data_IF_158339018035
#
_entry.id   IF_158339018035
#
_cell.length_a   1.000
_cell.length_b   1.000
_cell.length_c   1.000
_cell.angle_alpha   90.00
_cell.angle_beta   90.00
_cell.angle_gamma   90.00
#
_symmetry.space_group_name_H-M   'P 1'
#
loop_
_entity.id
_entity.type
_entity.pdbx_description
1 polymer ?
#
# COMPACT_ATOMS: atom_id res chain seq x y z
N UNK A 1 -8.22 -19.75 12.12
CA UNK A 1 -7.48 -18.15 12.16
C UNK A 1 -8.00 -17.18 13.51
N UNK A 2 -9.15 -17.91 14.26
CA UNK A 2 -9.67 -16.77 15.49
C UNK A 2 -8.97 -16.35 16.76
N UNK A 3 -7.70 -17.46 17.07
CA UNK A 3 -6.64 -17.02 17.66
C UNK A 3 -5.90 -15.50 17.73
N UNK A 4 -5.73 -15.73 15.90
CA UNK A 4 -5.24 -14.54 15.47
C UNK A 4 -5.67 -12.98 15.47
N UNK A 5 -7.33 -13.06 15.01
CA UNK A 5 -8.32 -12.14 15.51
C UNK A 5 -8.19 -12.04 16.66
N UNK A 6 -8.06 -12.35 17.53
CA UNK A 6 -8.14 -12.43 19.00
C UNK A 6 -6.96 -12.11 19.52
N UNK A 7 -5.60 -12.25 19.02
CA UNK A 7 -4.52 -11.46 19.44
C UNK A 7 -3.88 -9.84 19.01
N UNK A 8 -4.65 -10.04 17.60
CA UNK A 8 -4.60 -8.95 17.19
C UNK A 8 -5.33 -7.90 17.86
N UNK A 9 -6.28 -8.02 18.05
CA UNK A 9 -7.76 -7.24 18.99
C UNK A 9 -7.46 -7.21 20.97
N UNK A 10 -6.23 -8.13 20.85
CA UNK A 10 -6.00 -8.19 22.34
C UNK A 10 -5.55 -7.42 22.83
N UNK A 11 -6.48 -6.35 24.17
CA UNK A 11 -6.05 -5.17 24.59
C UNK A 11 -4.60 -5.17 25.40
N UNK A 12 -3.23 -5.98 25.55
CA UNK A 12 -2.85 -6.62 25.90
C UNK A 12 -1.51 -6.04 25.40
N UNK A 13 -1.65 -5.71 24.11
CA UNK A 13 -0.42 -6.11 23.50
C UNK A 13 -0.08 -4.40 22.46
N UNK A 14 1.63 -3.92 22.66
CA UNK A 14 2.32 -3.10 22.17
C UNK A 14 1.65 -3.46 20.78
N UNK A 15 1.58 -2.18 20.18
CA UNK A 15 1.46 -1.58 18.85
C UNK A 15 2.53 -2.51 17.88
N UNK A 16 3.97 -2.47 17.80
CA UNK A 16 4.55 -3.49 17.74
C UNK A 16 4.60 -4.72 17.39
N UNK A 17 4.07 -5.10 18.61
CA UNK A 17 3.64 -6.73 18.56
C UNK A 17 2.33 -7.06 17.64
N UNK A 18 1.25 -6.01 18.16
CA UNK A 18 -0.16 -6.73 17.23
C UNK A 18 0.76 -6.61 15.76
N UNK A 19 1.21 -5.18 15.36
CA UNK A 19 1.96 -5.49 13.96
C UNK A 19 2.65 -6.94 13.35
N UNK A 20 3.36 -7.30 14.26
CA UNK A 20 4.32 -8.67 14.23
C UNK A 20 3.48 -10.31 14.37
N UNK A 21 2.13 -9.77 15.23
CA UNK A 21 1.07 -10.68 15.28
C UNK A 21 0.40 -11.12 14.01
N UNK A 22 -0.26 -9.84 13.13
CA UNK A 22 -0.72 -9.39 12.05
C UNK A 22 -0.27 -9.43 11.03
N UNK A 23 1.16 -9.49 10.86
CA UNK A 23 2.06 -10.03 9.66
C UNK A 23 2.08 -11.30 9.66
N UNK A 24 2.17 -12.14 10.69
CA UNK A 24 2.26 -13.63 10.66
C UNK A 24 0.86 -13.91 10.58
N UNK A 25 -0.19 -13.47 11.12
CA UNK A 25 -1.65 -13.80 10.43
C UNK A 25 -1.85 -13.81 8.86
N UNK A 26 -1.44 -12.99 8.40
CA UNK A 26 -1.55 -12.49 6.95
C UNK A 26 -0.40 -13.45 5.80
N UNK A 27 0.67 -13.78 6.59
CA UNK A 27 1.48 -14.69 6.04
C UNK A 27 0.61 -16.37 6.45
N UNK A 28 -0.25 -16.39 7.20
CA UNK A 28 -0.89 -18.12 7.61
C UNK A 28 -2.55 -17.63 6.43
N UNK A 29 -2.85 -16.95 7.00
CA UNK A 29 -4.25 -16.32 6.12
C UNK A 29 -4.05 -16.18 4.22
N UNK A 30 -2.98 -15.33 3.77
CA UNK A 30 -3.08 -15.26 2.57
C UNK A 30 -2.36 -16.40 2.00
N UNK A 31 -1.72 -17.02 2.73
CA UNK A 31 -1.36 -18.94 1.53
C UNK A 31 -2.38 -19.45 1.51
N UNK A 32 -2.96 -19.49 2.65
CA UNK A 32 -4.02 -20.15 2.63
C UNK A 32 -5.44 -20.19 2.16
N UNK A 33 -5.56 -18.85 1.31
CA UNK A 33 -6.71 -17.97 0.80
C UNK A 33 -7.81 -17.70 1.45
N UNK A 34 -7.55 -17.53 3.11
CA UNK A 34 -8.39 -17.87 3.59
C UNK A 34 -9.53 -16.49 4.00
N UNK A 35 -10.29 -16.36 4.53
CA UNK A 35 -11.40 -15.11 3.96
C UNK A 35 -11.09 -13.87 5.39
N UNK A 36 -10.28 -14.35 6.21
CA UNK A 36 -9.68 -13.12 7.15
C UNK A 36 -8.92 -12.50 6.86
N UNK A 37 -7.70 -13.04 5.72
CA UNK A 37 -6.86 -12.44 5.38
C UNK A 37 -7.00 -11.19 4.71
N UNK A 38 -8.18 -10.59 4.48
CA UNK A 38 -8.22 -8.88 5.09
C UNK A 38 -8.37 -8.13 6.08
N UNK A 39 -8.99 -8.74 7.13
CA UNK A 39 -8.93 -8.17 8.44
C UNK A 39 -7.38 -8.28 9.32
N UNK A 40 -6.49 -9.39 8.77
CA UNK A 40 -5.54 -9.64 9.06
C UNK A 40 -4.85 -8.02 8.35
N UNK A 41 -4.71 -7.89 7.03
CA UNK A 41 -4.15 -6.68 6.43
C UNK A 41 -4.69 -5.22 6.93
N UNK A 42 -5.37 -5.14 7.03
CA UNK A 42 -6.71 -4.43 7.74
C UNK A 42 -5.85 -4.01 9.13
N UNK A 43 -5.86 -5.16 10.48
CA UNK A 43 -4.99 -4.73 11.25
C UNK A 43 -3.63 -4.46 11.52
N UNK A 44 -3.10 -4.72 10.55
CA UNK A 44 -1.51 -4.35 9.71
C UNK A 44 -1.55 -3.38 9.66
N UNK A 45 -2.19 -2.87 8.74
CA UNK A 45 -2.19 -1.53 8.02
C UNK A 45 -2.64 -0.42 9.63
N UNK A 46 -3.61 -0.49 10.32
CA UNK A 46 -4.21 0.21 11.39
C UNK A 46 -3.18 0.13 12.56
N UNK A 47 -2.09 -0.87 12.80
CA UNK A 47 -1.06 -1.03 13.70
C UNK A 47 -0.21 0.01 13.13
N UNK A 48 0.40 0.35 11.87
CA UNK A 48 0.82 0.80 11.63
C UNK A 48 1.37 2.70 11.66
N UNK A 49 0.45 3.61 11.99
CA UNK A 49 0.54 4.79 11.88
C UNK A 49 1.20 4.74 14.10
N UNK A 50 0.59 3.77 14.55
CA UNK A 50 1.08 3.91 16.01
C UNK A 50 2.47 3.58 15.83
N UNK A 51 3.24 2.16 15.25
CA UNK A 51 4.36 2.16 15.41
C UNK A 51 5.38 2.97 14.47
N UNK A 52 4.84 4.06 13.38
CA UNK A 52 5.79 4.94 12.95
C UNK A 52 5.94 5.82 13.96
N UNK A 53 4.37 6.53 14.63
CA UNK A 53 4.61 7.53 15.53
C UNK A 53 5.27 7.31 16.94
N UNK A 54 6.11 6.02 16.90
CA UNK A 54 6.64 5.24 18.18
C UNK A 54 7.95 5.11 18.06
N UNK A 55 8.54 5.18 16.88
CA UNK A 55 9.75 4.28 16.03
C UNK A 55 10.98 5.40 16.86
N UNK A 56 11.38 5.08 17.96
CA UNK A 56 12.84 6.16 18.84
C UNK A 56 13.84 6.33 17.56
N UNK A 57 14.06 5.54 17.45
CA UNK A 57 14.84 5.56 16.17
C UNK A 57 14.83 5.22 14.55
N UNK A 58 15.29 6.35 14.40
CA UNK A 58 15.29 6.33 12.97
C UNK A 58 15.58 5.39 11.83
N UNK A 59 16.65 4.20 12.36
CA UNK A 59 16.65 3.09 11.57
C UNK A 59 15.54 1.91 11.35
N UNK A 60 14.52 1.80 12.97
CA UNK A 60 13.24 1.47 13.19
C UNK A 60 12.49 2.35 12.27
N UNK A 61 12.08 3.56 11.73
CA UNK A 61 11.48 4.43 11.26
C UNK A 61 11.95 3.79 9.68
N UNK A 62 13.25 3.65 9.13
CA UNK A 62 13.73 3.30 8.06
C UNK A 62 13.11 1.71 7.96
N UNK A 63 13.46 0.80 8.52
CA UNK A 63 12.99 -0.79 8.37
C UNK A 63 11.36 -0.72 7.86
N UNK A 64 10.54 0.49 8.98
CA UNK A 64 9.30 0.12 8.80
C UNK A 64 8.78 1.27 7.37
N UNK A 65 9.49 1.81 6.50
CA UNK A 65 9.38 2.74 5.57
C UNK A 65 9.78 1.91 4.44
N UNK A 66 10.92 0.92 4.40
CA UNK A 66 11.46 0.16 3.45
C UNK A 66 10.78 -0.84 2.91
N UNK A 67 9.73 -1.67 4.21
CA UNK A 67 10.00 -3.09 3.91
C UNK A 67 8.28 -2.95 4.12
N UNK A 68 7.54 -2.70 4.49
CA UNK A 68 6.34 -2.95 4.35
C UNK A 68 4.57 -1.91 4.42
N UNK A 69 4.81 -0.64 3.68
CA UNK A 69 3.45 0.32 3.63
C UNK A 69 2.86 0.16 2.20
N UNK A 70 3.65 0.18 1.07
CA UNK A 70 3.72 -0.04 -0.15
C UNK A 70 3.62 -1.06 -0.87
N UNK A 71 4.24 -2.28 -0.55
CA UNK A 71 3.85 -3.65 -0.45
C UNK A 71 2.84 -4.15 0.11
N UNK A 72 2.81 -3.83 1.54
CA UNK A 72 1.49 -4.21 2.70
C UNK A 72 0.42 -3.97 1.86
N UNK A 73 0.13 -2.93 1.53
CA UNK A 73 -0.94 -1.95 0.53
C UNK A 73 -1.30 -2.85 -0.64
N UNK A 74 -0.47 -3.14 -1.16
CA UNK A 74 -0.70 -3.47 -2.47
C UNK A 74 -1.15 -5.04 -2.63
N UNK A 75 -0.56 -5.81 -1.52
CA UNK A 75 -1.15 -7.36 -1.45
C UNK A 75 -2.20 -7.14 -0.76
N UNK A 76 -2.77 -6.11 0.26
CA UNK A 76 -3.96 -6.04 0.88
C UNK A 76 -5.09 -6.12 0.02
N UNK A 77 -4.97 -4.50 -1.11
CA UNK A 77 -5.36 -4.73 -2.14
C UNK A 77 -5.93 -5.96 -3.42
N UNK A 78 -4.41 -6.55 -3.51
CA UNK A 78 -4.77 -7.91 -4.24
C UNK A 78 -5.71 -8.88 -3.39
N UNK A 79 -5.92 -9.16 -1.80
CA UNK A 79 -6.50 -9.49 -1.70
C UNK A 79 -7.84 -9.80 -1.51
N UNK A 80 -8.19 -8.03 -1.22
CA UNK A 80 -9.36 -7.60 -1.13
C UNK A 80 -10.12 -7.84 -3.12
N UNK A 81 -9.42 -7.37 -4.14
CA UNK A 81 -9.78 -8.04 -5.25
C UNK A 81 -10.34 -9.09 -5.50
N UNK A 82 -9.58 -10.08 -5.04
CA UNK A 82 -9.73 -11.42 -5.26
C UNK A 82 -10.31 -12.16 -4.58
N UNK A 83 -11.19 -11.64 -3.33
CA UNK A 83 -12.62 -11.55 -2.58
C UNK A 83 -13.35 -10.74 -2.88
N UNK A 84 -13.81 -10.33 -4.40
CA UNK A 84 -14.50 -9.33 -5.00
C UNK A 84 -14.90 -8.00 -4.27
N UNK A 85 -14.12 -7.59 -3.20
CA UNK A 85 -14.49 -6.46 -2.31
C UNK A 85 -13.28 -5.02 -2.54
N UNK A 86 -13.69 -4.83 -4.27
CA UNK A 86 -13.04 -3.23 -4.74
C UNK A 86 -13.01 -2.13 -3.88
N UNK A 87 -13.99 -1.69 -3.28
CA UNK A 87 -14.73 -0.87 -2.18
C UNK A 87 -13.42 -0.94 -1.00
N UNK A 88 -13.07 -2.22 -0.61
CA UNK A 88 -12.24 -2.74 0.21
C UNK A 88 -10.65 -2.43 -0.25
N UNK A 89 -10.31 -2.87 -1.48
CA UNK A 89 -9.23 -2.70 -2.02
C UNK A 89 -8.62 -1.36 -2.12
N UNK A 90 -9.39 -0.28 -2.73
CA UNK A 90 -9.26 1.25 -2.64
C UNK A 90 -9.18 1.82 -1.13
N UNK A 91 -9.73 1.53 -0.15
CA UNK A 91 -9.57 1.83 1.52
C UNK A 91 -8.04 1.64 1.43
N UNK A 92 -7.51 0.43 1.52
CA UNK A 92 -6.72 -0.40 1.86
C UNK A 92 -5.36 0.36 1.04
N UNK A 93 -5.70 0.79 0.26
CA UNK A 93 -4.36 1.73 -0.68
C UNK A 93 -4.45 2.78 -0.11
N UNK A 94 -5.55 3.51 0.24
CA UNK A 94 -5.37 4.64 0.03
C UNK A 94 -4.79 5.01 2.01
N UNK A 95 -5.64 4.50 2.85
CA UNK A 95 -4.92 3.79 4.06
C UNK A 95 -3.36 3.75 3.76
N UNK A 96 -3.09 2.69 3.06
CA UNK A 96 -1.26 2.73 3.04
C UNK A 96 -0.28 3.97 2.43
N UNK A 97 -0.95 4.11 1.19
CA UNK A 97 -0.62 5.38 1.26
C UNK A 97 -0.48 6.71 1.97
N UNK A 98 -1.66 6.86 2.61
CA UNK A 98 -1.74 8.21 3.66
C UNK A 98 -0.46 7.86 4.61
N UNK A 99 -0.27 6.53 4.94
CA UNK A 99 0.82 5.90 6.37
C UNK A 99 2.18 6.68 5.47
N UNK A 100 2.34 5.57 4.29
CA UNK A 100 3.99 6.15 3.70
C UNK A 100 4.11 7.68 3.68
N UNK A 101 3.40 8.48 3.04
CA UNK A 101 3.38 9.86 2.45
C UNK A 101 3.74 10.61 4.16
N UNK A 102 2.84 10.46 5.26
CA UNK A 102 3.23 11.23 6.09
C UNK A 102 4.20 11.34 6.96
N UNK A 103 4.85 9.54 6.19
CA UNK A 103 6.43 9.40 7.00
C UNK A 103 7.56 10.09 6.32
N UNK A 104 7.27 9.66 4.82
CA UNK A 104 8.06 9.99 3.95
C UNK A 104 8.46 11.52 4.11
N UNK A 105 7.13 12.39 3.88
CA UNK A 105 7.80 13.67 3.49
C UNK A 105 7.62 14.27 4.83
N UNK A 106 7.66 13.93 6.02
CA UNK A 106 7.54 14.66 7.11
C UNK A 106 6.05 15.80 6.93
N UNK A 107 5.14 15.51 6.23
CA UNK A 107 4.00 16.26 5.69
C UNK A 107 3.05 16.43 6.67
N UNK A 108 3.15 16.30 8.01
CA UNK A 108 2.44 16.80 9.07
C UNK A 108 2.02 15.22 9.42
N UNK A 109 2.57 14.41 9.94
CA UNK A 109 1.52 13.10 11.07
C UNK A 109 0.30 13.49 11.32
N UNK A 110 -0.88 12.97 11.43
CA UNK A 110 -1.89 12.75 12.18
C UNK A 110 -1.85 13.78 13.36
N UNK A 111 -0.59 13.38 14.29
CA UNK A 111 0.12 13.84 15.38
C UNK A 111 0.32 15.29 15.27
N UNK A 112 1.15 16.00 14.44
CA UNK A 112 1.21 17.39 13.91
C UNK A 112 0.13 18.16 14.29
N UNK A 113 -0.89 17.32 13.05
CA UNK A 113 -2.35 18.07 12.98
C UNK A 113 -2.79 17.93 14.32
N UNK A 114 -3.19 17.11 14.92
CA UNK A 114 -3.36 16.73 16.24
C UNK A 114 -3.22 18.19 17.03
N UNK A 115 -1.71 18.34 17.46
CA UNK A 115 -1.14 19.13 18.23
C UNK A 115 -1.46 20.67 17.98
N UNK A 116 -1.53 21.34 16.84
CA UNK A 116 -2.11 22.38 16.47
C UNK A 116 -3.31 23.01 17.26
N UNK A 117 -4.73 21.66 17.10
CA UNK A 117 -5.54 22.25 18.01
C UNK A 117 -5.55 21.43 19.21
N UNK A 118 -4.96 20.22 19.75
CA UNK A 118 -5.12 19.96 20.95
C UNK A 118 -3.90 19.57 21.44
N UNK A 119 -3.02 20.52 21.61
CA UNK A 119 -1.24 20.05 21.61
C UNK A 119 -1.37 18.82 22.99
N UNK A 120 -1.95 18.89 24.11
CA UNK A 120 -2.02 18.52 25.65
C UNK A 120 -2.71 16.66 24.72
N UNK A 121 -3.62 16.50 24.26
CA UNK A 121 -3.96 15.30 23.98
C UNK A 121 -3.11 14.55 22.85
N UNK A 122 -2.24 15.57 21.99
CA UNK A 122 -1.27 14.84 21.28
C UNK A 122 -0.28 14.85 21.77
N UNK A 123 0.32 14.93 23.29
CA UNK A 123 1.48 14.83 23.88
C UNK A 123 1.09 13.33 24.63
N UNK A 124 0.05 13.52 25.30
CA UNK A 124 -0.48 12.39 26.31
C UNK A 124 -0.94 11.13 25.07
N UNK A 125 -0.84 10.86 23.82
CA UNK A 125 -0.76 10.30 23.32
C UNK A 125 0.49 9.61 22.88
N UNK A 126 1.30 10.70 22.18
CA UNK A 126 2.76 10.28 22.45
C UNK A 126 3.63 9.39 23.37
N UNK A 127 3.01 10.39 24.48
CA UNK A 127 3.72 10.14 25.88
C UNK A 127 2.87 8.61 26.51
N UNK A 128 1.59 7.63 26.64
CA UNK A 128 1.12 6.74 26.12
C UNK A 128 1.48 5.80 25.07
N UNK A 129 1.64 5.99 24.20
CA UNK A 129 2.67 5.37 23.30
C UNK A 129 3.88 4.97 23.30
N UNK A 130 4.83 6.33 23.71
CA UNK A 130 6.26 6.00 24.49
C UNK A 130 6.19 4.71 25.35
N UNK A 131 5.17 4.46 26.42
CA UNK A 131 4.96 3.82 27.35
C UNK A 131 4.78 2.44 26.74
N UNK A 132 3.94 2.02 25.84
CA UNK A 132 3.81 0.62 25.29
C UNK A 132 4.91 0.26 24.62
N UNK A 133 5.67 1.17 24.00
CA UNK A 133 7.27 0.69 23.25
C UNK A 133 7.59 0.03 24.33
N UNK A 134 8.21 1.09 25.35
CA UNK A 134 9.32 0.27 26.19
C UNK A 134 8.53 -0.58 26.90
N UNK A 135 7.58 -0.93 27.50
CA UNK A 135 6.96 -2.49 27.92
C UNK A 135 7.14 -3.80 26.61
N UNK A 136 7.14 -3.77 25.91
CA UNK A 136 6.84 -3.96 24.62
C UNK A 136 8.82 -5.03 24.85
N UNK A 137 9.59 -4.10 24.51
CA UNK A 137 11.11 -4.79 24.31
C UNK A 137 11.35 -5.53 25.42
N UNK A 138 11.21 -4.96 27.14
CA UNK A 138 11.19 -5.56 27.92
C UNK A 138 11.02 -7.33 28.29
N UNK A 139 9.99 -7.74 27.27
CA UNK A 139 8.92 -9.15 27.45
C UNK A 139 10.37 -9.60 26.22
N UNK A 140 10.93 -9.50 25.25
CA UNK A 140 12.00 -10.58 24.43
C UNK A 140 12.84 -9.93 24.79
N UNK A 141 13.70 -9.62 25.82
CA UNK A 141 14.72 -10.02 26.71
C UNK A 141 14.64 -11.13 27.99
N UNK A 142 13.44 -10.99 28.48
CA UNK A 142 13.31 -12.12 29.05
C UNK A 142 12.85 -13.78 29.16
N UNK A 143 13.67 -14.41 28.28
CA UNK A 143 14.23 -15.77 28.47
C UNK A 143 15.62 -15.60 29.24
N UNK A 144 15.48 -16.22 30.98
CA UNK A 144 15.42 -16.91 31.44
C UNK A 144 14.90 -17.24 33.09
N UNK A 145 14.42 -18.13 33.63
CA UNK A 145 13.61 -19.21 34.61
C UNK A 145 13.28 -17.99 35.85
N UNK A 146 11.98 -17.85 36.51
CA UNK A 146 11.99 -18.09 37.77
C UNK A 146 9.93 -17.76 37.97
N UNK A 147 9.63 -18.33 39.29
CA UNK A 147 8.38 -18.59 39.75
C UNK A 147 8.01 -17.04 40.64
N UNK A 148 8.92 -16.10 40.77
CA UNK A 148 8.85 -14.48 41.56
C UNK A 148 8.46 -13.67 40.49
N UNK A 149 8.59 -13.88 38.78
CA UNK A 149 8.26 -13.38 37.53
C UNK A 149 6.92 -12.85 37.64
N UNK A 150 5.97 -14.12 37.59
CA UNK A 150 4.89 -14.43 37.64
C UNK A 150 3.78 -13.38 38.05
N UNK A 151 4.34 -12.86 39.15
CA UNK A 151 3.24 -11.53 39.66
C UNK A 151 3.79 -10.43 38.82
N UNK A 152 5.13 -10.60 38.80
CA UNK A 152 6.10 -9.69 37.42
C UNK A 152 5.09 -8.88 36.09
N UNK A 153 4.87 -10.30 35.88
CA UNK A 153 4.27 -10.59 34.30
C UNK A 153 2.79 -10.02 34.36
N UNK A 154 1.98 -10.30 35.76
CA UNK A 154 0.53 -10.05 35.64
C UNK A 154 0.59 -8.54 36.13
N UNK A 155 1.64 -7.64 36.73
CA UNK A 155 1.91 -6.76 37.45
C UNK A 155 2.04 -5.61 35.98
N UNK A 156 2.65 -5.85 34.84
CA UNK A 156 3.34 -5.31 33.48
C UNK A 156 2.30 -5.36 32.68
N UNK A 157 1.55 -6.78 32.57
CA UNK A 157 0.22 -7.38 31.45
C UNK A 157 -0.52 -6.19 32.61
N UNK A 158 -1.02 -5.61 33.91
CA UNK A 158 -2.07 -5.07 34.41
C UNK A 158 -1.47 -4.12 33.95
N UNK A 159 -0.63 -2.99 34.03
CA UNK A 159 0.21 -1.93 33.30
C UNK A 159 -0.13 -1.25 31.69
N UNK A 160 0.14 -1.97 30.83
CA UNK A 160 -0.19 -2.31 29.63
C UNK A 160 -1.29 -2.03 29.20
N UNK A 161 -2.08 -3.04 30.07
CA UNK A 161 -3.84 -3.09 29.51
C UNK A 161 -3.96 -1.27 30.42
N UNK A 162 -3.73 -0.52 31.41
CA UNK A 162 -4.44 0.91 31.53
C UNK A 162 -3.82 1.23 30.40
N UNK A 163 -2.41 1.36 30.01
CA UNK A 163 -2.00 2.29 28.53
C UNK A 163 -3.11 1.99 27.36
N UNK A 164 -3.15 1.13 27.42
CA UNK A 164 -4.18 0.34 26.02
C UNK A 164 -5.42 1.02 26.34
N UNK A 165 -6.35 1.34 27.57
CA UNK A 165 -7.39 1.46 27.75
C UNK A 165 -6.95 3.04 27.74
N UNK A 166 -6.27 3.93 28.43
CA UNK A 166 -6.07 5.45 28.09
C UNK A 166 -5.35 5.89 26.57
N UNK A 167 -5.05 4.95 25.99
CA UNK A 167 -5.22 4.76 24.11
C UNK A 167 -6.02 4.96 23.53
N UNK A 168 -7.31 4.37 23.80
CA UNK A 168 -8.52 3.72 23.68
C UNK A 168 -9.25 5.18 23.75
N UNK A 169 -9.36 5.67 24.67
CA UNK A 169 -10.15 6.45 25.24
C UNK A 169 -9.62 7.73 25.26
N UNK A 170 -8.00 8.27 24.46
CA UNK A 170 -7.82 9.58 24.36
C UNK A 170 -7.71 9.60 22.69
N UNK A 171 -7.83 8.43 22.02
CA UNK A 171 -8.39 8.54 20.63
C UNK A 171 -9.90 8.49 20.68
N UNK A 172 -11.00 8.21 21.10
CA UNK A 172 -12.22 8.38 21.16
C UNK A 172 -12.33 10.29 21.38
N UNK A 173 -11.53 10.32 22.36
CA UNK A 173 -11.73 12.02 22.82
C UNK A 173 -11.00 12.60 20.97
N UNK A 174 -10.12 12.40 20.62
CA UNK A 174 -9.40 12.68 19.42
C UNK A 174 -11.03 13.10 18.50
N UNK A 175 -11.39 11.80 18.11
CA UNK A 175 -12.74 11.54 17.24
C UNK A 175 -14.01 12.42 17.20
N UNK A 176 -13.83 12.88 18.73
CA UNK A 176 -15.00 14.28 19.18
C UNK A 176 -14.45 15.27 18.72
N UNK A 177 -13.17 15.50 18.02
CA UNK A 177 -12.89 17.04 17.64
C UNK A 177 -13.17 17.17 16.07
N UNK A 178 -14.13 18.40 16.19
CA UNK A 178 -14.45 18.24 14.49
C UNK A 178 -12.97 18.26 13.30
N UNK A 179 -13.23 17.68 12.30
CA UNK A 179 -11.87 17.19 11.19
C UNK A 179 -11.14 16.14 11.83
N UNK A 180 -11.21 15.03 13.02
CA UNK A 180 -10.63 14.36 12.94
C UNK A 180 -11.59 12.86 13.35
N UNK A 181 -12.71 12.77 13.27
CA UNK A 181 -13.96 11.74 13.21
C UNK A 181 -13.39 10.25 13.05
N UNK A 182 -12.22 10.55 12.05
CA UNK A 182 -11.74 9.48 11.26
C UNK A 182 -10.00 9.54 11.92
N UNK A 183 -9.62 10.16 12.47
CA UNK A 183 -8.37 9.84 13.53
C UNK A 183 -7.47 8.63 13.43
N UNK A 184 -6.69 8.06 12.80
CA UNK A 184 -6.20 7.14 13.03
C UNK A 184 -6.86 5.83 12.02
N UNK A 185 -8.02 6.00 11.42
CA UNK A 185 -9.06 5.21 10.47
C UNK A 185 -8.30 5.14 9.13
N UNK A 186 -8.70 4.47 8.46
CA UNK A 186 -8.31 4.06 6.83
C UNK A 186 -9.67 5.14 6.34
N UNK A 187 -9.61 6.00 5.12
CA UNK A 187 -10.48 6.85 4.55
C UNK A 187 -12.08 5.65 4.36
N UNK A 188 -13.03 5.68 4.43
CA UNK A 188 -14.10 5.39 4.01
C UNK A 188 -14.51 5.64 2.38
N UNK A 189 -14.68 4.84 1.72
CA UNK A 189 -15.17 4.48 0.19
C UNK A 189 -15.68 6.07 0.16
N UNK A 190 -17.03 6.57 1.03
CA UNK A 190 -17.68 7.59 0.91
C UNK A 190 -17.18 8.84 0.79
N UNK A 191 -16.12 8.88 1.48
CA UNK A 191 -15.42 10.12 1.40
C UNK A 191 -14.54 10.23 0.06
N UNK A 192 -13.58 9.27 -0.15
CA UNK A 192 -12.78 8.80 -1.24
C UNK A 192 -13.71 9.14 -2.75
N UNK A 193 -14.85 8.84 -3.06
CA UNK A 193 -15.87 9.13 -4.23
C UNK A 193 -15.79 10.18 -4.33
N UNK A 194 -16.18 11.58 -3.36
CA UNK A 194 -15.93 12.29 -4.13
C UNK A 194 -14.90 13.47 -4.66
N UNK A 195 -13.52 12.66 -4.73
CA UNK A 195 -12.28 13.08 -5.10
C UNK A 195 -13.00 12.20 -6.70
N UNK A 196 -13.89 11.52 -7.18
CA UNK A 196 -14.68 10.90 -8.21
C UNK A 196 -15.89 11.63 -9.17
N UNK A 197 -16.30 12.92 -7.79
CA UNK A 197 -17.49 13.34 -8.81
C UNK A 197 -17.61 14.10 -9.84
N UNK A 198 -16.42 14.52 -10.32
CA UNK A 198 -16.35 15.35 -11.68
C UNK A 198 -15.50 13.91 -12.34
N UNK A 199 -14.70 13.58 -12.42
CA UNK A 199 -13.76 12.46 -12.94
C UNK A 199 -13.48 11.59 -12.15
N UNK A 200 -13.22 9.96 -13.50
CA UNK A 200 -12.64 9.50 -13.14
C UNK A 200 -11.77 9.13 -12.53
N UNK A 201 -11.58 8.46 -11.64
CA UNK A 201 -10.28 8.15 -10.74
C UNK A 201 -9.93 7.00 -11.11
N UNK A 202 -8.36 6.94 -11.94
CA UNK A 202 -8.16 5.48 -12.39
C UNK A 202 -6.53 5.26 -11.01
N UNK A 203 -7.02 4.13 -10.44
CA UNK A 203 -6.23 3.61 -9.50
C UNK A 203 -5.32 2.05 -10.34
N UNK A 204 -3.85 2.14 -10.35
CA UNK A 204 -3.34 0.94 -10.95
C UNK A 204 -2.08 0.31 -10.13
N UNK A 205 -2.75 -1.16 -10.05
CA UNK A 205 -1.99 -1.63 -8.64
C UNK A 205 -0.71 -2.81 -9.17
N UNK A 206 0.36 -2.28 -9.29
CA UNK A 206 1.02 -3.83 -9.91
C UNK A 206 1.13 -4.31 -8.84
N UNK A 207 1.13 -6.07 -9.41
CA UNK A 207 1.71 -6.86 -8.50
C UNK A 207 2.78 -7.90 -8.96
N UNK A 208 3.19 -8.78 -8.42
CA UNK A 208 4.41 -9.52 -9.04
C UNK A 208 3.91 -10.67 -10.26
N UNK A 209 2.54 -11.24 -10.07
CA UNK A 209 1.81 -11.80 -11.07
C UNK A 209 1.10 -10.96 -12.14
N UNK A 210 0.03 -10.71 -11.34
CA UNK A 210 -0.76 -10.04 -12.33
C UNK A 210 -1.34 -9.04 -11.75
N UNK A 211 -1.10 -7.66 -12.64
CA UNK A 211 -1.59 -6.81 -12.18
C UNK A 211 -2.93 -6.31 -12.61
N UNK A 212 -3.29 -4.82 -11.59
CA UNK A 212 -4.82 -4.88 -11.72
C UNK A 212 -4.92 -3.60 -11.93
N UNK A 213 -6.09 -3.02 -12.59
CA UNK A 213 -6.73 -1.30 -12.54
C UNK A 213 -7.98 -1.20 -12.26
N UNK A 214 -8.54 -0.28 -11.08
CA UNK A 214 -9.58 -0.01 -10.78
C UNK A 214 -9.94 1.11 -11.47
N UNK A 215 -10.89 1.04 -11.84
CA UNK A 215 -11.42 2.71 -11.92
C UNK A 215 -12.83 3.23 -11.04
N UNK A 216 -12.58 4.19 -10.64
CA UNK A 216 -13.37 4.61 -9.38
C UNK A 216 -14.50 6.10 -10.06
N UNK A 217 -15.73 5.61 -10.43
CA UNK A 217 -16.49 6.90 -10.47
C UNK A 217 -17.45 7.58 -9.37
N UNK A 218 -17.99 8.60 -9.07
CA UNK A 218 -19.19 8.53 -8.16
C UNK A 218 -20.31 7.75 -7.81
N UNK A 219 -20.56 6.54 -8.92
CA UNK A 219 -21.45 5.87 -8.49
C UNK A 219 -20.77 4.31 -8.34
N UNK A 220 -19.97 3.89 -9.20
CA UNK A 220 -19.34 2.40 -9.86
C UNK A 220 -17.70 2.21 -9.86
N UNK A 221 -17.62 0.86 -9.06
CA UNK A 221 -15.99 1.07 -9.20
C UNK A 221 -16.19 0.00 -9.99
N UNK A 222 -15.24 -0.12 -11.14
CA UNK A 222 -15.05 -1.21 -12.12
C UNK A 222 -13.22 -2.00 -12.24
N UNK A 223 -13.59 -3.23 -12.04
CA UNK A 223 -12.25 -4.00 -12.14
C UNK A 223 -11.78 -4.37 -13.33
N UNK A 224 -10.14 -4.01 -13.87
CA UNK A 224 -9.55 -4.54 -15.11
C UNK A 224 -8.48 -5.46 -14.82
N UNK A 225 -8.48 -6.44 -14.60
CA UNK A 225 -7.32 -7.50 -14.95
C UNK A 225 -6.18 -6.88 -15.72
N UNK A 226 -4.83 -6.75 -15.26
CA UNK A 226 -4.21 -6.52 -16.31
C UNK A 226 -2.83 -8.01 -16.62
N UNK A 227 -3.28 -8.77 -16.69
CA UNK A 227 -2.48 -10.34 -16.51
C UNK A 227 -0.49 -9.97 -17.29
N UNK A 228 -0.94 -8.91 -18.28
CA UNK A 228 0.16 -8.97 -19.35
C UNK A 228 1.13 -7.95 -18.83
N UNK A 229 0.82 -7.59 -17.07
CA UNK A 229 1.72 -6.36 -16.69
C UNK A 229 2.51 -6.64 -15.55
N UNK A 230 2.39 -7.64 -14.91
CA UNK A 230 3.44 -7.98 -14.05
C UNK A 230 4.23 -7.40 -13.47
N UNK A 231 5.01 -7.41 -12.03
CA UNK A 231 6.21 -6.29 -11.76
C UNK A 231 7.29 -6.73 -12.57
N UNK A 232 7.85 -7.92 -13.12
CA UNK A 232 8.41 -7.66 -13.81
C UNK A 232 8.53 -6.93 -15.65
N UNK A 233 7.58 -7.00 -16.18
CA UNK A 233 7.23 -6.30 -17.10
C UNK A 233 7.44 -5.02 -17.05
N UNK A 234 6.17 -4.69 -15.43
CA UNK A 234 6.73 -2.68 -15.45
C UNK A 234 8.04 -2.59 -15.17
N UNK A 235 8.92 -3.22 -14.87
CA UNK A 235 10.36 -2.96 -14.25
C UNK A 235 10.79 -2.63 -15.67
N UNK A 236 10.92 -3.62 -16.60
CA UNK A 236 11.47 -3.71 -17.59
C UNK A 236 10.83 -2.64 -18.70
N UNK A 237 9.95 -2.42 -18.82
CA UNK A 237 9.06 -1.11 -19.52
C UNK A 237 10.01 -0.11 -19.14
N UNK A 238 9.99 0.41 -17.83
CA UNK A 238 10.73 1.18 -16.98
C UNK A 238 12.02 1.62 -17.33
N UNK A 239 12.76 0.57 -17.56
CA UNK A 239 14.16 0.19 -17.91
C UNK A 239 14.58 0.35 -19.23
N UNK A 240 13.40 0.36 -20.37
CA UNK A 240 13.83 0.71 -21.36
C UNK A 240 13.21 2.28 -21.49
N UNK A 241 12.25 2.87 -21.16
CA UNK A 241 12.15 4.21 -21.28
C UNK A 241 13.54 4.92 -20.59
N UNK A 242 13.37 4.90 -19.53
CA UNK A 242 15.25 5.38 -19.18
C UNK A 242 16.17 5.21 -19.98
N UNK A 243 16.63 4.12 -20.69
CA UNK A 243 17.56 4.02 -21.42
C UNK A 243 17.49 5.20 -22.71
N UNK A 244 15.81 4.50 -22.88
CA UNK A 244 15.74 5.64 -24.37
C UNK A 244 15.76 7.18 -23.81
N UNK A 245 15.90 7.85 -22.79
CA UNK A 245 15.99 9.10 -22.22
C UNK A 245 17.49 9.50 -21.72
N UNK A 246 17.89 8.74 -21.98
CA UNK A 246 19.59 8.98 -21.23
C UNK A 246 20.16 9.00 -22.79
N UNK A 247 20.74 10.54 -23.12
CA UNK A 247 21.29 10.76 -24.01
C UNK A 247 22.93 10.40 -24.48
N UNK A 248 22.82 8.57 -23.48
CA UNK A 248 24.02 8.69 -23.71
C UNK A 248 23.96 7.39 -24.53
N UNK A 249 24.98 6.65 -25.78
CA UNK A 249 25.61 6.60 -26.83
C UNK A 249 25.01 4.24 -25.86
N UNK A 250 24.36 3.64 -26.50
CA UNK A 250 23.69 2.90 -25.60
C UNK A 250 24.72 1.79 -25.56
N UNK A 251 25.24 1.11 -24.84
CA UNK A 251 26.37 0.31 -24.65
C UNK A 251 25.80 -1.07 -25.44
N UNK A 252 25.92 -2.04 -26.58
CA UNK A 252 25.48 -3.09 -27.24
C UNK A 252 24.76 -4.39 -25.93
N UNK A 253 25.80 -4.40 -24.75
CA UNK A 253 25.22 -5.33 -23.47
C UNK A 253 23.90 -5.02 -23.49
N UNK A 254 23.25 -3.50 -23.15
CA UNK A 254 22.30 -3.31 -22.33
C UNK A 254 21.28 -3.54 -23.57
N UNK A 255 21.49 -3.54 -24.99
CA UNK A 255 20.17 -3.82 -25.73
C UNK A 255 19.83 -5.05 -25.80
N UNK A 256 21.08 -6.26 -25.98
CA UNK A 256 20.99 -7.24 -25.91
C UNK A 256 19.69 -7.97 -24.20
N UNK A 257 20.25 -7.28 -23.19
CA UNK A 257 19.46 -8.03 -22.03
C UNK A 257 17.98 -7.03 -22.04
N UNK A 258 18.06 -6.02 -22.63
CA UNK A 258 16.33 -5.79 -23.28
C UNK A 258 16.02 -6.48 -24.36
N UNK A 259 16.26 -6.67 -25.18
CA UNK A 259 15.54 -7.74 -26.49
C UNK A 259 15.94 -9.22 -25.55
N UNK A 260 16.27 -9.39 -24.74
CA UNK A 260 16.09 -10.65 -23.96
C UNK A 260 14.98 -10.90 -23.39
N UNK A 261 14.53 -9.38 -22.38
CA UNK A 261 13.27 -9.55 -21.71
C UNK A 261 12.23 -9.63 -22.57
N UNK A 262 12.48 -8.49 -23.68
CA UNK A 262 11.12 -8.40 -24.72
C UNK A 262 10.78 -9.95 -25.49
N UNK A 263 12.25 -10.68 -26.11
CA UNK A 263 11.60 -11.74 -26.78
C UNK A 263 11.15 -12.87 -25.52
N UNK A 264 11.37 -12.80 -24.09
CA UNK A 264 10.77 -13.54 -23.43
C UNK A 264 9.42 -13.10 -23.24
N UNK A 265 8.87 -11.63 -22.77
CA UNK A 265 7.75 -11.63 -22.56
C UNK A 265 6.73 -11.92 -23.70
N UNK A 266 7.25 -11.37 -24.95
CA UNK A 266 6.21 -11.61 -26.35
C UNK A 266 6.58 -13.12 -26.49
N UNK A 267 7.41 -14.04 -26.25
CA UNK A 267 7.60 -15.00 -26.33
C UNK A 267 6.60 -16.38 -26.45
N UNK A 268 5.69 -16.40 -25.29
CA UNK A 268 5.00 -17.27 -24.72
C UNK A 268 3.35 -17.49 -25.03
N UNK A 269 2.48 -16.82 -25.83
CA UNK A 269 1.21 -16.88 -26.11
C UNK A 269 1.23 -16.98 -27.91
N UNK A 270 2.45 -17.07 -28.80
CA UNK A 270 2.13 -17.03 -29.81
C UNK A 270 2.85 -17.98 -30.78
N UNK A 271 2.56 -19.89 -30.09
CA UNK A 271 2.60 -20.37 -31.11
C UNK A 271 2.37 -19.93 -32.79
N UNK A 272 2.62 -19.37 -33.41
CA UNK A 272 2.44 -18.56 -34.56
C UNK A 272 3.74 -17.64 -35.19
N UNK A 273 4.61 -18.51 -35.69
CA UNK A 273 5.65 -17.71 -36.55
C UNK A 273 5.77 -16.57 -36.33
N UNK A 274 6.14 -15.23 -35.87
CA UNK A 274 6.34 -14.06 -35.79
C UNK A 274 7.56 -14.30 -35.93
N UNK A 275 7.92 -14.13 -37.68
CA UNK A 275 9.13 -13.41 -38.00
C UNK A 275 9.26 -12.15 -37.64
N UNK A 276 10.02 -11.19 -37.17
CA UNK A 276 10.76 -10.34 -36.77
C UNK A 276 11.54 -10.04 -35.76
N UNK A 277 13.05 -9.94 -36.50
CA UNK A 277 13.71 -9.00 -35.36
C UNK A 277 13.23 -7.77 -35.05
N UNK A 278 12.72 -7.51 -34.16
CA UNK A 278 12.72 -5.78 -33.46
C UNK A 278 14.06 -5.71 -33.16
N UNK A 279 14.63 -4.75 -33.95
CA UNK A 279 16.01 -4.15 -33.77
C UNK A 279 15.87 -2.59 -33.28
N UNK A 280 15.09 -2.63 -31.86
CA UNK A 280 15.36 -1.70 -31.28
C UNK A 280 16.42 -0.73 -31.34
N UNK A 281 16.79 0.03 -32.67
CA UNK A 281 17.75 0.76 -33.12
C UNK A 281 17.96 1.61 -32.35
N UNK A 282 17.06 2.37 -32.29
CA UNK A 282 16.44 3.90 -31.87
C UNK A 282 15.73 4.10 -30.24
N UNK A 283 16.13 5.43 -29.75
CA UNK A 283 15.39 5.99 -28.56
C UNK A 283 14.00 6.19 -28.79
N UNK A 284 13.36 6.34 -30.17
CA UNK A 284 12.47 6.58 -30.81
C UNK A 284 11.52 5.09 -30.63
N UNK A 285 12.10 3.80 -31.62
CA UNK A 285 11.51 3.08 -31.22
C UNK A 285 11.25 2.08 -30.48
N UNK A 286 12.13 2.28 -29.10
CA UNK A 286 12.10 2.06 -27.73
C UNK A 286 10.70 2.79 -27.15
N UNK A 287 10.53 4.27 -27.25
CA UNK A 287 9.45 4.87 -26.79
C UNK A 287 8.16 4.26 -27.56
N UNK A 288 7.94 4.04 -28.67
CA UNK A 288 6.52 3.69 -29.27
C UNK A 288 6.53 2.26 -28.90
N UNK A 289 7.52 1.00 -28.76
CA UNK A 289 7.29 -0.20 -28.41
C UNK A 289 6.80 0.02 -27.12
N UNK A 290 7.02 0.82 -26.04
CA UNK A 290 6.59 0.49 -24.77
C UNK A 290 5.23 1.37 -24.50
N UNK A 291 5.23 2.59 -25.10
CA UNK A 291 4.03 3.13 -25.32
C UNK A 291 2.68 2.40 -25.77
N UNK A 292 3.07 1.27 -27.13
CA UNK A 292 1.97 0.24 -27.92
C UNK A 292 1.70 -0.89 -26.54
N UNK A 293 2.29 -1.30 -25.85
CA UNK A 293 1.73 -2.33 -24.85
C UNK A 293 1.34 -1.36 -23.66
N UNK A 294 1.60 0.05 -23.01
CA UNK A 294 0.50 0.11 -22.62
C UNK A 294 -0.65 0.77 -22.83
N UNK A 295 -0.77 1.04 -24.32
CA UNK A 295 -1.76 1.41 -25.01
C UNK A 295 -2.59 0.23 -25.14
N UNK A 296 -2.31 -0.50 -25.61
CA UNK A 296 -2.84 -2.12 -25.57
C UNK A 296 -3.37 -2.75 -24.72
N UNK A 297 -2.57 -2.98 -22.98
CA UNK A 297 -3.26 -3.19 -22.07
C UNK A 297 -3.58 -2.90 -20.52
N UNK A 298 -3.80 -1.41 -20.76
CA UNK A 298 -4.09 -0.09 -20.17
C UNK A 298 -4.84 0.71 -20.38
N UNK A 299 -4.79 1.39 -21.93
CA UNK A 299 -4.96 2.72 -21.64
C UNK A 299 -6.49 2.04 -22.49
N UNK A 300 -6.06 1.76 -23.55
CA UNK A 300 -7.28 1.30 -24.39
C UNK A 300 -8.50 0.24 -23.32
N UNK A 301 -8.60 -0.31 -23.09
CA UNK A 301 -9.52 -0.83 -22.13
C UNK A 301 -10.14 -0.09 -21.02
N UNK A 302 -9.21 1.05 -20.28
CA UNK A 302 -9.81 2.41 -19.40
C UNK A 302 -10.57 3.03 -20.65
N UNK A 303 -10.31 3.60 -21.17
CA UNK A 303 -11.54 4.60 -22.14
C UNK A 303 -12.33 3.69 -22.64
N UNK A 304 -12.41 2.53 -23.08
CA UNK A 304 -13.33 1.96 -23.33
C UNK A 304 -14.57 1.96 -22.61
N UNK A 305 -13.95 1.37 -21.20
CA UNK A 305 -14.99 1.09 -19.84
C UNK A 305 -15.51 2.65 -20.16
N UNK A 306 -14.77 3.96 -20.01
CA UNK A 306 -15.28 4.99 -19.64
C UNK A 306 -16.00 5.96 -21.04
N UNK A 307 -16.38 4.85 -22.09
CA UNK A 307 -16.59 5.74 -23.19
C UNK A 307 -16.50 7.21 -23.69
N UNK A 308 -14.86 7.42 -23.12
CA UNK A 308 -14.53 8.46 -23.88
C UNK A 308 -14.27 8.75 -25.38
N UNK A 309 -15.33 9.68 -25.60
CA UNK A 309 -14.93 10.04 -27.58
C UNK A 309 -14.15 10.87 -27.09
N UNK A 310 -13.31 10.94 -28.63
CA UNK A 310 -12.16 11.57 -29.41
C UNK A 310 -13.24 13.32 -29.43
N UNK A 311 -12.64 14.59 -28.13
CA UNK A 311 -13.36 15.40 -28.03
C UNK A 311 -12.89 15.82 -30.05
N UNK A 312 -14.08 16.05 -30.93
CA UNK A 312 -14.09 16.86 -32.20
C UNK A 312 -13.28 18.35 -32.16
N UNK A 313 -13.40 18.66 -30.81
CA UNK A 313 -12.63 20.22 -30.84
C UNK A 313 -11.44 20.50 -30.71
N UNK A 314 -10.81 19.46 -30.62
CA UNK A 314 -9.22 19.37 -31.34
C UNK A 314 -9.07 19.49 -33.02
N UNK A 315 -9.66 18.95 -33.48
CA UNK A 315 -9.61 19.11 -35.07
C UNK A 315 -10.01 20.43 -35.78
N UNK A 316 -10.32 21.54 -35.12
CA UNK A 316 -10.90 22.67 -35.39
C UNK A 316 -9.55 23.64 -35.17
N UNK A 317 -8.70 23.60 -34.71
CA UNK A 317 -7.59 24.51 -34.55
C UNK A 317 -6.45 24.15 -35.40
N UNK A 318 -6.19 23.55 -35.65
CA UNK A 318 -5.40 23.04 -37.17
C UNK A 318 -6.18 23.24 -37.93
N UNK A 319 -7.11 24.06 -38.61
CA UNK A 319 -7.68 24.49 -39.52
C UNK A 319 -7.57 25.80 -39.94
N UNK A 320 -7.21 26.95 -38.96
CA UNK A 320 -7.18 28.30 -39.32
C UNK A 320 -5.50 28.22 -39.12
#
# INVERSE_FOLDING_TARGET
MSLFLTATQYPFQSPSNRLRIARRWIHCADRNQHSSAIDAYEASIQALPQVAALSLDVASRQDAMTAGSDGLARDAARCAIRSGRMDKAIELLEAGRSIFWSQVLSLRSPFDQLHKIAPELADKLRNIATKLEIGSHRDVFSEILDNRKKLSIDQEAARLNRLNEEWAQSIHEVRTLSGFEDFLRPSRLSSLKVAASEHPVVILIANDDESHCLIMTSTIIHHIPLPNLGTPVLKALAHTIRIAGSQSSISQSLIDQTQDINIKLLGEERAGRVSSNIQLKSSDDMFKSVLRMLWDELVKPGINFLDIRVSQYILYIKAQ
#
